data_IF_752809155308
#
_entry.id   IF_752809155308
#
_cell.length_a   1.000
_cell.length_b   1.000
_cell.length_c   1.000
_cell.angle_alpha   90.00
_cell.angle_beta   90.00
_cell.angle_gamma   90.00
#
_symmetry.space_group_name_H-M   'P 1'
#
loop_
_entity.id
_entity.type
_entity.pdbx_description
1 polymer ?
#
# COMPACT_ATOMS: atom_id res chain seq x y z
N UNK A 1 54.38 -45.49 -14.72
CA UNK A 1 53.24 -44.88 -15.16
C UNK A 1 51.84 -45.31 -13.91
N UNK A 2 51.74 -44.16 -13.51
CA UNK A 2 50.52 -44.66 -12.36
C UNK A 2 49.37 -44.28 -13.38
N UNK A 3 49.03 -45.38 -13.38
CA UNK A 3 46.98 -46.09 -14.20
C UNK A 3 46.39 -45.06 -13.23
N UNK A 4 45.15 -44.07 -14.01
CA UNK A 4 44.34 -43.37 -13.44
C UNK A 4 43.32 -44.33 -13.43
N UNK A 5 42.83 -44.40 -12.39
CA UNK A 5 41.37 -45.42 -12.56
C UNK A 5 40.40 -44.34 -13.37
N UNK A 6 39.32 -44.79 -14.18
CA UNK A 6 38.38 -43.92 -15.14
C UNK A 6 37.21 -44.56 -15.00
N UNK A 7 36.20 -42.77 -14.69
CA UNK A 7 35.06 -43.41 -14.09
C UNK A 7 34.30 -44.24 -14.63
N UNK A 8 33.58 -45.09 -13.94
CA UNK A 8 32.75 -46.23 -14.77
C UNK A 8 31.13 -45.90 -14.93
N UNK A 9 30.77 -46.10 -16.10
CA UNK A 9 29.43 -45.73 -16.42
C UNK A 9 28.70 -45.96 -15.42
N UNK A 10 28.66 -46.78 -14.59
CA UNK A 10 28.02 -47.07 -13.34
C UNK A 10 27.67 -45.55 -12.09
N UNK A 11 28.98 -45.84 -12.04
CA UNK A 11 29.04 -44.23 -11.02
C UNK A 11 28.18 -43.30 -11.60
N UNK A 12 28.97 -42.95 -13.19
CA UNK A 12 28.03 -41.57 -13.41
C UNK A 12 26.63 -41.83 -13.19
N UNK A 13 26.46 -43.18 -13.67
CA UNK A 13 24.70 -43.21 -13.87
C UNK A 13 24.48 -43.06 -12.14
N UNK A 14 25.16 -43.15 -10.83
CA UNK A 14 24.77 -43.33 -10.14
C UNK A 14 24.78 -41.59 -9.28
N UNK A 15 26.09 -40.69 -9.93
CA UNK A 15 26.17 -39.72 -9.14
C UNK A 15 24.85 -38.93 -9.92
N UNK A 16 24.13 -38.87 -11.22
CA UNK A 16 23.30 -38.14 -11.96
C UNK A 16 21.74 -38.40 -11.18
N UNK A 17 21.66 -39.57 -10.44
CA UNK A 17 20.58 -39.95 -9.64
C UNK A 17 20.73 -39.38 -8.49
N UNK A 18 21.91 -38.93 -7.86
CA UNK A 18 21.96 -38.39 -6.37
C UNK A 18 21.70 -36.49 -6.60
N UNK A 19 21.93 -35.97 -8.02
CA UNK A 19 22.19 -34.70 -8.46
C UNK A 19 20.34 -34.62 -8.67
N UNK A 20 19.87 -35.57 -9.22
CA UNK A 20 18.66 -35.01 -9.64
C UNK A 20 17.38 -34.92 -8.15
N UNK A 21 17.93 -35.71 -7.02
CA UNK A 21 16.70 -36.15 -5.79
C UNK A 21 17.36 -34.72 -5.10
N UNK A 22 18.92 -34.48 -5.26
CA UNK A 22 19.30 -33.02 -4.64
C UNK A 22 18.43 -31.39 -5.19
N UNK A 23 18.30 -31.91 -6.40
CA UNK A 23 17.73 -30.54 -7.16
C UNK A 23 16.44 -30.60 -7.29
N UNK A 24 15.41 -31.99 -6.72
CA UNK A 24 14.40 -31.96 -6.68
C UNK A 24 13.94 -31.55 -5.18
N UNK A 25 14.59 -31.72 -4.44
CA UNK A 25 14.44 -31.56 -2.71
C UNK A 25 15.16 -29.67 -2.55
N UNK A 26 15.50 -29.86 -3.32
CA UNK A 26 15.88 -28.03 -3.24
C UNK A 26 14.68 -27.43 -3.73
N UNK A 27 14.77 -27.35 -5.10
CA UNK A 27 13.20 -26.89 -5.65
C UNK A 27 12.03 -26.66 -5.20
N UNK A 28 11.85 -28.02 -3.76
CA UNK A 28 10.81 -28.41 -3.50
C UNK A 28 10.79 -27.37 -2.30
N UNK A 29 12.03 -27.03 -1.68
CA UNK A 29 12.38 -25.97 -0.56
C UNK A 29 12.59 -24.57 -1.05
N UNK A 30 12.83 -24.70 -2.21
CA UNK A 30 12.57 -22.91 -2.68
C UNK A 30 11.31 -22.48 -2.40
N UNK A 31 10.31 -23.62 -3.70
CA UNK A 31 8.84 -23.54 -3.51
C UNK A 31 7.97 -23.31 -1.90
N UNK A 32 8.56 -23.89 -0.93
CA UNK A 32 8.06 -23.82 0.05
C UNK A 32 8.16 -22.13 0.88
N UNK A 33 9.61 -22.11 0.62
CA UNK A 33 9.95 -20.65 1.52
C UNK A 33 9.24 -19.61 0.52
N UNK A 34 9.22 -19.68 -0.84
CA UNK A 34 8.43 -18.90 -1.66
C UNK A 34 7.00 -18.57 -1.20
N UNK A 35 6.47 -19.36 -0.14
CA UNK A 35 5.01 -20.00 0.11
C UNK A 35 4.98 -19.51 1.13
N UNK A 36 6.20 -19.22 2.05
CA UNK A 36 6.24 -18.96 3.43
C UNK A 36 6.71 -17.49 3.67
N UNK A 37 7.41 -16.76 2.72
CA UNK A 37 8.33 -15.66 2.76
C UNK A 37 7.96 -14.81 3.84
N UNK A 38 6.66 -14.26 3.99
CA UNK A 38 6.72 -13.68 5.07
C UNK A 38 5.02 -14.27 5.91
N UNK A 39 4.68 -14.23 7.11
CA UNK A 39 3.22 -13.57 7.35
C UNK A 39 2.82 -12.63 7.21
N UNK A 40 2.66 -12.07 6.18
CA UNK A 40 2.30 -10.60 6.47
C UNK A 40 0.84 -10.73 6.67
N UNK A 41 1.29 -9.91 7.89
CA UNK A 41 -0.12 -9.43 8.94
C UNK A 41 -0.63 -8.13 8.47
N UNK A 42 -2.05 -8.55 7.58
CA UNK A 42 -2.26 -7.66 7.13
C UNK A 42 -2.88 -6.48 7.62
N UNK A 43 -2.95 -6.79 9.48
CA UNK A 43 -2.88 -6.14 10.74
C UNK A 43 -2.22 -4.96 10.77
N UNK A 44 -0.59 -5.55 10.51
CA UNK A 44 0.78 -4.40 10.69
C UNK A 44 0.17 -3.45 10.18
N UNK A 45 0.17 -4.33 8.65
CA UNK A 45 0.15 -3.40 7.37
C UNK A 45 -1.10 -2.18 7.46
N UNK A 46 -2.13 -2.58 8.03
CA UNK A 46 -3.31 -1.44 7.89
C UNK A 46 -2.66 -0.86 8.91
N UNK A 47 -2.39 -1.46 10.36
CA UNK A 47 -1.69 0.14 11.01
C UNK A 47 -0.64 0.76 10.49
N UNK A 48 0.51 0.20 9.53
CA UNK A 48 1.25 1.20 9.23
C UNK A 48 0.58 2.19 7.95
N UNK A 49 -0.27 1.92 7.52
CA UNK A 49 -0.63 2.69 6.73
C UNK A 49 -1.34 3.78 6.86
N UNK A 50 -2.11 3.76 7.94
CA UNK A 50 -2.97 4.87 9.22
C UNK A 50 -2.25 5.70 9.63
N UNK A 51 -0.99 5.03 10.13
CA UNK A 51 -0.08 5.79 11.00
C UNK A 51 0.54 6.90 9.64
N UNK A 52 1.22 6.16 8.53
CA UNK A 52 1.53 7.27 7.91
C UNK A 52 0.79 8.42 7.03
N UNK A 53 -0.85 7.63 6.96
CA UNK A 53 -1.44 8.70 6.43
C UNK A 53 -1.71 10.17 7.99
N UNK A 54 -2.12 9.67 8.87
CA UNK A 54 -2.07 10.34 10.00
C UNK A 54 -0.97 11.37 10.52
N UNK A 55 0.04 10.71 10.30
CA UNK A 55 1.37 11.05 11.06
C UNK A 55 1.52 13.06 10.89
N UNK A 56 1.48 13.73 11.55
CA UNK A 56 1.62 15.26 11.74
C UNK A 56 2.09 15.66 11.05
N UNK A 57 3.36 15.39 11.00
CA UNK A 57 4.88 15.93 9.69
C UNK A 57 4.52 15.92 8.48
N UNK A 58 3.28 15.23 7.94
CA UNK A 58 3.08 15.13 6.73
C UNK A 58 2.30 16.24 6.64
N UNK A 59 1.42 16.98 7.19
CA UNK A 59 0.81 17.80 6.75
C UNK A 59 -0.49 17.86 5.99
N UNK A 60 -0.83 16.64 6.07
CA UNK A 60 -1.79 15.93 5.17
C UNK A 60 -3.40 16.52 5.59
N UNK A 61 -4.27 17.16 4.81
CA UNK A 61 -4.94 17.37 5.09
C UNK A 61 -6.70 16.90 4.04
N UNK A 62 -7.39 16.34 4.25
CA UNK A 62 -8.53 15.58 3.67
C UNK A 62 -9.48 16.83 2.98
N UNK A 63 -9.41 16.31 1.85
CA UNK A 63 -10.51 17.74 0.62
C UNK A 63 -11.48 16.89 0.46
N UNK A 64 -11.56 15.90 -0.48
CA UNK A 64 -12.88 15.04 -1.05
C UNK A 64 -12.37 13.93 -1.42
N UNK A 65 -13.84 13.27 -1.54
CA UNK A 65 -13.76 11.45 -1.82
C UNK A 65 -13.36 12.07 -3.29
N UNK A 66 -13.08 11.29 -4.05
CA UNK A 66 -13.19 11.67 -5.44
C UNK A 66 -13.40 10.18 -6.45
N UNK A 67 -14.39 10.49 -7.58
CA UNK A 67 -14.73 9.31 -8.31
C UNK A 67 -13.65 9.29 -9.45
N UNK A 68 -12.63 10.15 -9.24
CA UNK A 68 -11.66 10.49 -10.60
C UNK A 68 -11.27 8.71 -11.08
N UNK A 69 -10.85 8.51 -12.45
CA UNK A 69 -10.48 7.51 -12.88
C UNK A 69 -10.89 6.24 -12.83
N UNK A 70 -12.77 6.54 -13.25
CA UNK A 70 -13.93 5.72 -13.53
C UNK A 70 -14.00 4.81 -12.67
N UNK A 71 -13.65 4.71 -11.00
CA UNK A 71 -14.03 3.87 -10.09
C UNK A 71 -15.37 4.56 -9.01
N UNK A 72 -16.26 3.49 -8.84
CA UNK A 72 -17.29 4.04 -7.62
C UNK A 72 -17.07 5.09 -6.69
N UNK A 73 -18.03 5.62 -6.45
CA UNK A 73 -17.78 6.96 -5.41
C UNK A 73 -17.38 5.62 -3.64
N UNK A 74 -16.34 6.32 -3.38
CA UNK A 74 -15.86 6.09 -1.98
C UNK A 74 -14.49 5.38 -2.32
N UNK A 75 -13.94 5.05 -3.74
CA UNK A 75 -12.53 4.12 -4.14
C UNK A 75 -11.57 5.19 -4.12
N UNK A 76 -11.81 6.44 -3.89
CA UNK A 76 -10.28 7.60 -3.75
C UNK A 76 -10.63 8.49 -3.16
N UNK A 77 -9.61 9.52 -2.30
CA UNK A 77 -9.59 10.18 -1.87
C UNK A 77 -8.45 11.57 -2.05
N UNK A 78 -9.32 12.71 -1.74
CA UNK A 78 -7.78 13.92 -2.35
C UNK A 78 -7.51 14.09 -1.29
N UNK A 79 -6.40 14.23 -1.03
CA UNK A 79 -5.09 14.83 0.33
C UNK A 79 -4.66 15.88 -0.14
N UNK A 80 -4.56 16.75 0.50
CA UNK A 80 -3.21 17.96 0.47
C UNK A 80 -2.69 18.08 1.15
N UNK A 81 -1.09 18.28 0.82
CA UNK A 81 0.04 18.51 2.18
C UNK A 81 -0.08 20.13 2.10
N UNK A 82 -0.30 20.96 3.13
CA UNK A 82 -0.23 22.34 3.51
C UNK A 82 1.05 22.75 3.34
N UNK A 83 1.44 22.02 4.04
CA UNK A 83 2.92 22.73 3.77
C UNK A 83 4.02 22.58 2.96
N UNK A 84 3.59 22.04 2.12
CA UNK A 84 4.63 22.43 0.43
C UNK A 84 3.48 22.42 -0.52
N UNK A 85 1.97 22.73 -0.77
CA UNK A 85 1.00 22.65 -1.77
C UNK A 85 0.78 21.55 -2.48
N UNK A 86 1.04 20.50 -2.02
CA UNK A 86 1.21 18.94 -3.11
C UNK A 86 -0.08 18.44 -2.69
N UNK A 87 -1.15 18.29 -3.88
CA UNK A 87 -1.98 17.15 -3.77
C UNK A 87 -1.60 15.69 -4.05
N UNK A 88 -2.21 15.00 -3.28
CA UNK A 88 -1.97 13.53 -3.20
C UNK A 88 -3.68 12.71 -3.62
N UNK A 89 -3.55 12.05 -3.98
CA UNK A 89 -4.60 11.02 -4.16
C UNK A 89 -4.60 9.57 -3.36
N UNK A 90 -5.40 8.71 -2.52
CA UNK A 90 -5.30 7.97 -2.30
C UNK A 90 -6.23 6.89 -3.31
N UNK A 91 -5.84 6.17 -3.79
CA UNK A 91 -7.03 5.36 -4.54
C UNK A 91 -6.47 4.01 -4.58
N UNK A 92 -7.78 3.03 -4.21
CA UNK A 92 -7.99 1.50 -4.74
C UNK A 92 -7.52 1.41 -6.01
N UNK A 93 -6.87 0.30 -6.56
CA UNK A 93 -6.81 -0.63 -7.54
C UNK A 93 -7.49 -1.81 -7.38
N UNK A 94 -8.26 -1.93 -8.13
CA UNK A 94 -9.01 -3.23 -7.54
C UNK A 94 -8.18 -4.28 -8.50
N UNK A 95 -8.12 -4.24 -9.92
CA UNK A 95 -6.90 -5.53 -10.34
C UNK A 95 -5.74 -5.37 -9.68
N UNK A 96 -5.43 -4.50 -9.32
CA UNK A 96 -3.85 -5.22 -8.92
C UNK A 96 -3.72 -5.31 -7.39
N UNK A 97 -5.11 -5.20 -6.61
CA UNK A 97 -5.29 -5.70 -5.09
C UNK A 97 -4.67 -4.93 -4.49
N UNK A 98 -4.84 -3.59 -4.72
CA UNK A 98 -3.31 -2.55 -3.97
C UNK A 98 -4.54 -0.86 -3.55
N UNK A 99 -3.67 -0.72 -2.67
CA UNK A 99 -4.44 0.83 -2.32
C UNK A 99 -2.71 2.00 -2.36
N UNK A 100 -3.18 2.84 -3.02
CA UNK A 100 -2.05 3.45 -3.58
C UNK A 100 -2.35 5.21 -3.02
N UNK A 101 -0.87 5.88 -2.77
CA UNK A 101 -0.95 7.12 -2.10
C UNK A 101 -0.48 7.66 -3.81
N UNK A 102 -1.18 8.61 -4.96
CA UNK A 102 -0.80 8.76 -5.87
C UNK A 102 0.00 9.98 -5.67
N UNK A 103 1.10 10.68 -5.71
CA UNK A 103 1.32 12.21 -6.24
C UNK A 103 1.14 13.10 -7.38
N UNK A 104 0.10 13.93 -7.67
CA UNK A 104 -0.01 14.51 -9.18
C UNK A 104 0.98 14.68 -9.99
N UNK A 105 2.18 15.22 -9.38
CA UNK A 105 3.37 15.65 -10.33
C UNK A 105 3.73 14.10 -10.43
N UNK A 106 3.51 13.18 -9.92
CA UNK A 106 4.17 11.68 -10.65
C UNK A 106 4.63 11.35 -9.43
N UNK A 107 4.90 9.85 -9.40
CA UNK A 107 5.26 9.30 -8.09
C UNK A 107 4.00 8.69 -7.52
N UNK A 108 4.32 7.20 -6.74
CA UNK A 108 3.51 5.99 -6.23
C UNK A 108 3.54 5.48 -4.80
N UNK A 109 3.17 5.69 -3.64
CA UNK A 109 3.79 4.93 -2.48
C UNK A 109 2.27 3.99 -2.33
N UNK A 110 2.61 2.68 -2.60
CA UNK A 110 2.32 1.83 -2.09
C UNK A 110 2.08 2.04 -0.97
N UNK A 111 0.46 1.53 -0.33
CA UNK A 111 0.01 1.39 1.03
C UNK A 111 -0.37 0.65 1.59
N UNK A 112 -1.23 0.01 0.52
CA UNK A 112 -0.97 -1.51 1.50
C UNK A 112 -1.28 -2.34 0.18
N UNK A 113 -1.05 -4.08 0.11
CA UNK A 113 -1.42 -4.91 -0.86
C UNK A 113 -2.43 -5.70 -0.20
N UNK A 114 -2.85 -6.63 -1.16
CA UNK A 114 -3.86 -7.91 -1.15
C UNK A 114 -4.94 -7.38 -0.39
N UNK A 115 -5.79 -6.23 -1.42
CA UNK A 115 -7.28 -5.67 -0.89
C UNK A 115 -7.93 -5.59 -1.87
N UNK A 116 -9.30 -6.45 -1.32
CA UNK A 116 -9.92 -7.22 -2.13
C UNK A 116 -10.95 -6.47 -2.34
N UNK A 117 -11.39 -5.33 -1.44
CA UNK A 117 -12.15 -4.56 -1.02
C UNK A 117 -11.83 -3.10 -0.06
N UNK A 118 -12.36 -1.86 -0.47
CA UNK A 118 -12.15 -0.78 -0.26
C UNK A 118 -12.63 0.91 -0.34
N UNK A 119 -13.29 1.67 0.86
CA UNK A 119 -14.55 2.46 0.29
C UNK A 119 -14.32 3.55 1.71
N UNK A 120 -14.04 4.82 1.14
CA UNK A 120 -14.02 5.52 1.99
C UNK A 120 -15.55 6.52 2.17
N UNK A 121 -16.11 6.26 3.47
CA UNK A 121 -17.63 7.00 3.74
C UNK A 121 -17.39 8.46 3.96
N UNK A 122 -17.99 9.39 3.70
CA UNK A 122 -17.87 11.06 3.85
C UNK A 122 -17.69 11.34 4.97
N UNK A 123 -17.83 10.73 6.00
CA UNK A 123 -17.49 10.62 7.70
C UNK A 123 -15.74 10.45 8.27
N UNK A 124 -15.66 10.40 6.48
CA UNK A 124 -14.24 9.86 7.03
C UNK A 124 -13.43 8.21 7.49
N UNK A 125 -15.02 7.63 7.46
CA UNK A 125 -14.72 6.32 8.12
C UNK A 125 -13.96 5.45 6.49
N UNK A 126 -12.88 4.91 6.64
CA UNK A 126 -12.06 4.11 6.12
C UNK A 126 -12.37 2.48 6.01
N UNK A 127 -13.14 1.85 5.56
CA UNK A 127 -13.54 0.57 4.99
C UNK A 127 -12.67 -0.47 4.14
N UNK A 128 -12.24 -1.56 4.57
CA UNK A 128 -11.30 -2.29 3.74
C UNK A 128 -11.46 -4.13 4.19
N UNK A 129 -11.49 -5.22 2.92
CA UNK A 129 -11.33 -6.14 3.36
C UNK A 129 -10.39 -6.73 2.61
N UNK A 130 -9.44 -7.57 2.71
CA UNK A 130 -8.13 -8.24 2.49
C UNK A 130 -8.81 -9.61 1.41
N UNK A 131 -7.46 -9.95 0.52
CA UNK A 131 -8.05 -11.24 -0.33
C UNK A 131 -7.99 -12.58 0.74
N UNK A 132 -7.59 -12.48 2.22
CA UNK A 132 -8.04 -13.28 2.73
C UNK A 132 -9.29 -13.23 3.91
N UNK A 133 -9.79 -11.98 3.61
CA UNK A 133 -10.91 -11.94 4.17
C UNK A 133 -11.53 -11.24 5.29
N UNK A 134 -10.18 -10.70 5.72
CA UNK A 134 -9.74 -9.63 7.17
C UNK A 134 -10.46 -8.12 6.60
N UNK A 135 -11.34 -8.23 7.21
CA UNK A 135 -12.22 -6.94 7.67
C UNK A 135 -11.43 -5.52 8.47
N UNK A 136 -11.26 -4.54 7.79
CA UNK A 136 -10.69 -3.22 8.80
C UNK A 136 -11.46 -2.36 8.56
N UNK A 137 -12.04 -1.51 9.67
CA UNK A 137 -12.56 -0.49 9.74
C UNK A 137 -11.53 0.46 10.87
N UNK A 138 -11.65 1.79 10.27
CA UNK A 138 -11.19 2.80 11.12
C UNK A 138 -11.63 4.14 10.45
N UNK A 139 -11.77 5.52 11.72
CA UNK A 139 -12.08 6.81 10.87
C UNK A 139 -10.84 7.55 11.07
N UNK A 140 -10.58 7.99 9.70
CA UNK A 140 -9.51 8.61 9.72
C UNK A 140 -9.40 10.00 10.57
N UNK A 141 -8.09 10.39 10.95
CA UNK A 141 -7.96 11.31 12.06
C UNK A 141 -7.49 12.32 11.18
N UNK A 142 -7.33 13.16 9.88
CA UNK A 142 -6.90 14.14 9.29
C UNK A 142 -7.53 15.50 9.12
N UNK A 143 -6.72 16.48 9.70
CA UNK A 143 -8.44 17.82 9.44
C UNK A 143 -9.27 17.40 8.15
N UNK A 144 -10.18 17.95 8.41
CA UNK A 144 -10.89 17.73 7.26
C UNK A 144 -11.68 19.27 6.52
N UNK A 145 -11.20 19.72 5.31
CA UNK A 145 -11.00 20.63 4.49
C UNK A 145 -12.03 21.18 4.02
N UNK A 146 -13.18 20.18 4.02
CA UNK A 146 -14.64 20.09 3.48
C UNK A 146 -15.99 21.12 3.79
N UNK A 147 -15.13 20.96 5.48
CA UNK A 147 -16.09 22.09 6.64
C UNK A 147 -15.22 23.02 6.99
N UNK A 148 -13.70 23.33 6.57
CA UNK A 148 -13.47 24.65 7.34
C UNK A 148 -14.29 25.67 6.59
N UNK A 149 -14.54 26.48 7.67
CA UNK A 149 -14.97 27.84 7.39
C UNK A 149 -13.82 28.83 6.73
N UNK A 150 -13.94 29.63 5.94
CA UNK A 150 -13.08 30.36 5.00
C UNK A 150 -13.01 31.87 6.43
N UNK A 151 -12.21 31.57 7.39
CA UNK A 151 -12.23 32.46 8.47
C UNK A 151 -11.69 33.68 7.55
N UNK A 152 -12.02 34.38 6.83
CA UNK A 152 -12.04 35.80 5.98
C UNK A 152 -11.82 36.42 7.25
N UNK A 153 -11.01 36.85 8.13
CA UNK A 153 -10.89 37.71 9.11
C UNK A 153 -11.08 38.90 8.71
N UNK A 154 -12.28 39.79 9.28
CA UNK A 154 -13.08 41.33 8.81
C UNK A 154 -11.98 41.68 9.03
N UNK A 155 -11.51 42.55 7.52
CA UNK A 155 -10.54 43.91 7.43
C UNK A 155 -11.07 44.84 8.23
N UNK A 156 -10.60 45.19 9.51
CA UNK A 156 -10.76 46.59 10.21
C UNK A 156 -10.83 47.58 8.78
N UNK A 157 -11.92 48.07 8.69
CA UNK A 157 -12.44 49.21 8.06
C UNK A 157 -12.47 50.59 8.70
N UNK A 158 -11.07 50.50 9.25
CA UNK A 158 -10.84 51.66 10.09
C UNK A 158 -11.42 53.38 9.43
N UNK A 159 -12.47 53.95 8.87
CA UNK A 159 -12.87 54.74 8.59
C UNK A 159 -13.07 55.73 9.41
N UNK A 160 -12.11 55.75 10.04
CA UNK A 160 -11.87 56.94 10.94
C UNK A 160 -11.92 58.69 10.58
N UNK A 161 -13.21 58.99 9.73
CA UNK A 161 -13.41 60.56 9.29
C UNK A 161 -13.74 61.14 10.62
N UNK A 162 -12.32 61.99 10.89
CA UNK A 162 -13.21 63.66 11.71
C UNK A 162 -11.63 64.11 12.14
#
# INVERSE_FOLDING_TARGET
MIKRAGFTLIEVVFSLGIVAVVMATLFQGQRNLARRTQVDLPTVDWYLMLHELENPDHHFVFTAISNAAGFDEGHSAVIVNEAKDKEYRLTYFHVLHQIVLMHKGGGRIIMMRGVSQFHIEPDMTLTMTTDHGIHFKARLLLPDRRHAPDEETPRDDSAVSD
#
